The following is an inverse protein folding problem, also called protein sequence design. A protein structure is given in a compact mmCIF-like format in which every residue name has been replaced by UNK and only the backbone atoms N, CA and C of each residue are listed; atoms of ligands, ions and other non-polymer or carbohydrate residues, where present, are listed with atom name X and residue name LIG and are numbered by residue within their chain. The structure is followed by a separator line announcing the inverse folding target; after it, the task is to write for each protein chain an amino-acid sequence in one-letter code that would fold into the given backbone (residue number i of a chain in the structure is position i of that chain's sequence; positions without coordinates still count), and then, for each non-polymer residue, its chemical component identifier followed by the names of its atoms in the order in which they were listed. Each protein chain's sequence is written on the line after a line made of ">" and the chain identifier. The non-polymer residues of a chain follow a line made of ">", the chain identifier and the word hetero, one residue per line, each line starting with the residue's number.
data_IF_626550267568
#
_entry.id   IF_626550267568
#
_cell.length_a   1.000
_cell.length_b   1.000
_cell.length_c   1.000
_cell.angle_alpha   90.00
_cell.angle_beta   90.00
_cell.angle_gamma   90.00
#
_symmetry.space_group_name_H-M   'P 1'
#
loop_
_entity.id
_entity.type
_entity.pdbx_description
1 polymer ?
#
# COMPACT_ATOMS: atom_id res chain seq x y z
N UNK A 1 -17.51 -27.83 25.85
CA UNK A 1 -18.43 -27.52 24.50
C UNK A 1 -18.75 -26.13 24.52
N UNK A 2 -18.42 -25.66 22.92
CA UNK A 2 -18.34 -24.19 22.52
C UNK A 2 -17.30 -23.50 23.05
N UNK A 3 -16.23 -23.83 21.61
CA UNK A 3 -15.49 -22.14 21.72
C UNK A 3 -16.26 -21.66 20.08
N UNK A 4 -16.64 -20.32 20.06
CA UNK A 4 -17.43 -19.60 19.38
C UNK A 4 -16.34 -19.67 18.14
N UNK A 5 -16.91 -19.96 16.32
CA UNK A 5 -16.44 -19.87 15.86
C UNK A 5 -16.19 -18.86 14.80
N UNK A 6 -15.27 -18.74 13.84
CA UNK A 6 -14.60 -17.38 12.79
C UNK A 6 -13.79 -16.39 13.73
N UNK A 7 -12.98 -16.85 13.89
CA UNK A 7 -11.03 -15.47 14.24
C UNK A 7 -11.40 -15.40 12.70
N UNK A 8 -11.32 -14.14 11.69
CA UNK A 8 -11.15 -13.93 10.49
C UNK A 8 -9.81 -13.08 11.13
N UNK A 9 -8.32 -14.14 11.04
CA UNK A 9 -7.68 -13.95 11.09
C UNK A 9 -6.90 -12.67 10.42
N UNK A 10 -7.00 -11.33 9.75
CA UNK A 10 -6.41 -10.50 9.67
C UNK A 10 -4.90 -10.36 9.18
N UNK A 11 -4.42 -11.49 8.40
CA UNK A 11 -2.82 -11.25 7.82
C UNK A 11 -2.45 -10.25 7.50
N UNK A 12 -1.43 -9.89 7.95
CA UNK A 12 -0.78 -8.14 8.13
C UNK A 12 0.38 -8.71 6.62
N UNK A 13 -0.30 -8.43 5.38
CA UNK A 13 1.11 -8.42 4.51
C UNK A 13 1.84 -7.79 4.08
N UNK A 14 3.06 -7.95 4.45
CA UNK A 14 3.93 -6.92 4.82
C UNK A 14 4.61 -6.85 3.15
N UNK A 15 4.81 -5.97 2.92
CA UNK A 15 6.25 -5.58 1.51
C UNK A 15 7.39 -5.03 2.07
N UNK A 16 8.33 -5.24 1.26
CA UNK A 16 9.81 -4.46 1.44
C UNK A 16 9.97 -3.62 0.50
N UNK A 17 10.26 -2.28 0.53
CA UNK A 17 11.02 -1.65 -0.60
C UNK A 17 12.01 -1.91 -1.18
N UNK A 18 12.31 -2.31 -2.59
CA UNK A 18 13.09 -2.31 -3.64
C UNK A 18 13.81 -1.50 -4.29
N UNK A 19 13.07 -0.60 -4.82
CA UNK A 19 13.30 0.85 -5.73
C UNK A 19 12.36 2.08 -5.09
N UNK A 20 13.32 3.25 -5.12
CA UNK A 20 12.71 4.66 -5.12
C UNK A 20 12.92 5.27 -5.96
N UNK A 21 12.21 5.66 -6.69
CA UNK A 21 12.69 7.07 -8.46
C UNK A 21 11.25 8.05 -7.87
N UNK A 22 12.02 9.05 -7.63
CA UNK A 22 10.61 9.87 -7.35
C UNK A 22 9.89 9.72 -6.08
N UNK A 23 8.56 9.96 -6.79
CA UNK A 23 7.31 9.50 -6.33
C UNK A 23 6.90 8.00 -6.49
N UNK A 24 7.90 7.55 -7.67
CA UNK A 24 7.60 6.08 -8.12
C UNK A 24 8.29 5.03 -6.82
N UNK A 25 7.56 3.97 -6.33
CA UNK A 25 7.96 2.89 -5.53
C UNK A 25 7.71 1.97 -5.94
N UNK A 26 8.75 1.07 -5.65
CA UNK A 26 8.74 -0.33 -6.27
C UNK A 26 8.84 -1.34 -5.14
N UNK A 27 7.70 -2.40 -4.68
CA UNK A 27 7.54 -3.04 -3.82
C UNK A 27 8.05 -4.52 -3.50
N UNK A 28 8.38 -5.48 -3.13
CA UNK A 28 8.43 -6.45 -3.22
C UNK A 28 7.35 -7.30 -2.19
N UNK A 29 6.25 -8.14 -1.79
CA UNK A 29 5.87 -9.14 -1.52
C UNK A 29 6.12 -10.37 -1.58
N UNK A 30 6.24 -11.31 -0.40
CA UNK A 30 7.00 -12.57 -0.67
C UNK A 30 5.49 -13.37 -0.74
N UNK A 31 4.20 -13.63 -0.16
CA UNK A 31 3.38 -13.90 -0.71
C UNK A 31 2.24 -13.16 -1.12
N UNK A 32 1.49 -12.39 -1.22
CA UNK A 32 -0.16 -12.05 -1.63
C UNK A 32 0.46 -10.88 -2.49
N UNK A 33 0.03 -10.96 -3.30
CA UNK A 33 0.28 -8.85 -4.27
C UNK A 33 -0.87 -8.10 -3.73
N UNK A 34 -0.77 -6.73 -3.54
CA UNK A 34 -2.03 -5.72 -3.10
C UNK A 34 -2.70 -5.99 -4.41
N UNK A 35 -4.07 -5.53 -4.53
CA UNK A 35 -4.94 -5.13 -5.90
C UNK A 35 -3.67 -4.16 -6.11
N UNK A 36 -4.04 -3.72 -7.63
CA UNK A 36 -4.30 -2.79 -8.46
C UNK A 36 -5.01 -1.45 -7.80
N UNK A 37 -4.88 -0.08 -7.06
CA UNK A 37 -5.68 1.09 -6.63
C UNK A 37 -5.43 0.55 -5.04
N UNK A 38 -4.74 -0.21 -4.26
CA UNK A 38 -4.64 -0.55 -2.97
C UNK A 38 -3.74 0.43 -2.46
N UNK A 39 -4.24 0.90 -0.95
CA UNK A 39 -3.24 1.62 -0.64
C UNK A 39 -2.33 1.08 0.37
N UNK A 40 -0.84 0.81 0.64
CA UNK A 40 -0.04 0.56 0.94
C UNK A 40 0.43 1.58 2.14
N UNK A 41 0.63 1.46 3.14
CA UNK A 41 1.44 2.42 4.50
C UNK A 41 2.74 1.98 5.21
N UNK A 42 3.61 3.25 4.66
CA UNK A 42 5.47 2.90 5.66
C UNK A 42 5.28 4.06 6.13
N UNK A 43 6.87 4.07 6.83
CA UNK A 43 7.52 5.21 7.40
C UNK A 43 7.04 4.93 8.73
N UNK A 44 7.34 5.92 9.69
CA UNK A 44 7.28 6.22 11.14
C UNK A 44 6.02 6.21 11.28
N UNK A 45 5.00 5.60 11.91
CA UNK A 45 3.63 5.97 12.18
C UNK A 45 2.38 5.88 11.08
N UNK A 46 2.90 5.05 10.34
CA UNK A 46 2.38 4.53 8.58
C UNK A 46 1.87 6.35 8.10
N UNK A 47 2.52 7.03 7.95
CA UNK A 47 2.33 8.22 7.68
C UNK A 47 2.69 8.67 6.03
N UNK A 48 3.73 7.68 5.71
CA UNK A 48 3.62 7.87 4.24
C UNK A 48 2.81 6.63 3.57
N UNK A 49 1.90 7.19 2.86
CA UNK A 49 0.95 6.39 1.86
C UNK A 49 1.10 6.04 0.51
N UNK A 50 1.26 4.98 -0.28
CA UNK A 50 2.03 4.04 -1.67
C UNK A 50 0.32 3.73 -2.00
N UNK A 51 -0.05 4.18 -3.25
CA UNK A 51 -1.06 3.43 -4.01
C UNK A 51 -0.43 3.29 -5.01
N UNK A 52 -0.85 1.72 -5.26
CA UNK A 52 -0.31 0.73 -6.07
C UNK A 52 -1.05 0.96 -7.55
N UNK A 53 -0.32 0.78 -8.72
CA UNK A 53 -0.52 1.34 -10.18
C UNK A 53 -0.70 -0.24 -10.59
N UNK A 54 0.33 -1.21 -10.67
CA UNK A 54 0.51 -2.12 -11.19
C UNK A 54 1.08 -2.71 -10.93
N UNK A 55 0.85 -4.63 -10.78
CA UNK A 55 1.93 -5.59 -10.43
C UNK A 55 3.07 -5.92 -11.77
N UNK A 56 3.84 -5.79 -11.16
CA UNK A 56 5.18 -6.05 -12.15
C UNK A 56 5.85 -7.57 -12.51
N UNK A 57 5.16 -8.58 -11.34
CA UNK A 57 5.14 -9.64 -11.25
C UNK A 57 4.75 -10.34 -10.55
N UNK A 58 4.47 -11.87 -10.21
CA UNK A 58 4.30 -12.64 -8.88
C UNK A 58 4.77 -11.82 -7.22
N UNK A 59 5.72 -11.18 -7.50
CA UNK A 59 5.93 -10.97 -6.63
C UNK A 59 6.17 -9.42 -6.04
N UNK A 60 6.34 -8.58 -7.05
CA UNK A 60 6.60 -6.92 -7.13
C UNK A 60 5.18 -6.32 -7.68
N UNK A 61 5.32 -5.41 -6.60
CA UNK A 61 4.35 -3.90 -7.46
C UNK A 61 4.94 -2.90 -7.41
N UNK A 62 4.54 -1.71 -8.33
CA UNK A 62 4.77 -0.38 -8.49
C UNK A 62 3.89 0.11 -8.56
N UNK A 63 4.30 1.15 -7.38
CA UNK A 63 2.93 2.56 -6.63
C UNK A 63 3.87 3.90 -6.81
N UNK A 64 2.55 4.90 -6.69
CA UNK A 64 3.73 6.24 -6.39
C UNK A 64 3.18 6.40 -4.80
N UNK A 65 4.17 7.08 -4.00
CA UNK A 65 4.17 7.80 -3.08
C UNK A 65 3.56 8.72 -2.90
N UNK A 66 2.32 8.62 -2.57
CA UNK A 66 1.72 10.00 -1.92
C UNK A 66 2.45 10.49 -1.05
N UNK A 67 2.75 11.74 -1.12
CA UNK A 67 3.02 12.53 0.07
C UNK A 67 2.13 12.68 1.14
N UNK A 68 2.21 12.93 2.61
CA UNK A 68 0.76 13.69 3.39
C UNK A 68 0.58 14.92 2.48
N UNK A 69 -0.22 14.80 0.92
CA UNK A 69 -1.20 15.74 0.76
C UNK A 69 -1.99 15.81 1.18
N UNK A 70 -2.12 17.24 2.22
CA UNK A 70 -3.59 17.42 2.96
C UNK A 70 -4.70 17.22 1.75
N UNK A 71 -5.43 16.42 2.28
CA UNK A 71 -6.65 15.94 1.42
C UNK A 71 -7.80 17.30 2.12
N UNK A 72 -7.40 18.37 1.17
CA UNK A 72 -7.25 19.57 1.17
C UNK A 72 -6.73 20.63 0.43
N UNK A 73 -7.42 20.52 -0.92
CA UNK A 73 -7.27 21.41 -1.50
C UNK A 73 -8.23 21.17 -2.73
N UNK A 74 -9.57 21.59 -2.25
CA UNK A 74 -11.03 21.47 -2.78
C UNK A 74 -10.70 22.71 -3.81
N UNK A 75 -10.94 22.27 -4.98
CA UNK A 75 -11.37 23.38 -5.90
C UNK A 75 -10.77 24.72 -6.44
N UNK A 76 -10.80 24.24 -7.56
CA UNK A 76 -11.09 25.38 -9.15
C UNK A 76 -10.56 26.53 -8.72
N UNK A 77 -9.75 26.57 -10.47
CA UNK A 77 -9.37 28.14 -10.83
C UNK A 77 -10.70 28.77 -11.65
N UNK A 78 -11.36 29.90 -11.11
CA UNK A 78 -11.42 30.64 -11.77
C UNK A 78 -11.76 31.46 -12.34
#
# INVERSE_FOLDING_TARGET
>A
MNKPSNELTYKVNNGKIISVRGSVVDVFFENDLPQINSLLHTGKDKNVAIEVLTQLDDHKVRGIALSPTQAGKRSFSG
#
